data_IF_150008428912
#
_entry.id   IF_150008428912
#
_cell.length_a   1.000
_cell.length_b   1.000
_cell.length_c   1.000
_cell.angle_alpha   90.00
_cell.angle_beta   90.00
_cell.angle_gamma   90.00
#
_symmetry.space_group_name_H-M   'P 1'
#
loop_
_entity.id
_entity.type
_entity.pdbx_description
1 polymer ?
#
# COMPACT_ATOMS: atom_id res chain seq x y z
N UNK A 1 27.90 -58.41 35.52
CA UNK A 1 28.26 -57.26 35.34
C UNK A 1 27.69 -56.74 33.81
N UNK A 2 26.57 -55.89 33.75
CA UNK A 2 25.84 -55.44 32.37
C UNK A 2 26.24 -53.97 32.52
N UNK A 3 26.92 -53.65 31.65
CA UNK A 3 27.21 -51.82 31.02
C UNK A 3 26.30 -51.07 30.41
N UNK A 4 25.49 -50.19 30.97
CA UNK A 4 24.48 -49.27 30.46
C UNK A 4 24.86 -48.60 28.81
N UNK A 5 24.32 -49.05 28.24
CA UNK A 5 24.15 -47.96 26.93
C UNK A 5 24.01 -46.38 26.20
N UNK A 6 24.44 -45.54 25.98
CA UNK A 6 24.31 -44.17 26.06
C UNK A 6 22.82 -43.77 25.12
N UNK A 7 22.22 -42.78 26.20
CA UNK A 7 21.29 -42.63 25.53
C UNK A 7 21.41 -41.14 24.83
N UNK A 8 21.20 -41.41 23.51
CA UNK A 8 21.58 -39.93 22.84
C UNK A 8 20.59 -39.09 22.61
N UNK A 9 20.63 -38.09 22.55
CA UNK A 9 19.07 -37.03 22.94
C UNK A 9 19.72 -36.21 21.92
N UNK A 10 18.94 -36.46 20.99
CA UNK A 10 18.64 -35.54 19.45
C UNK A 10 18.35 -34.05 19.53
N UNK A 11 19.03 -33.07 19.64
CA UNK A 11 18.37 -32.08 19.51
C UNK A 11 17.12 -31.12 18.60
N UNK A 12 16.16 -31.50 18.78
CA UNK A 12 14.86 -30.90 17.44
C UNK A 12 15.13 -29.28 17.29
N UNK A 13 16.27 -28.64 16.13
CA UNK A 13 16.32 -27.34 16.06
C UNK A 13 14.98 -27.12 15.54
N UNK A 14 13.88 -26.47 16.41
CA UNK A 14 12.92 -25.72 15.46
C UNK A 14 13.31 -24.60 15.49
N UNK A 15 13.29 -24.45 13.71
CA UNK A 15 13.25 -23.74 13.02
C UNK A 15 12.50 -22.78 13.08
N UNK A 16 12.69 -21.71 13.94
CA UNK A 16 11.77 -20.44 13.99
C UNK A 16 11.76 -19.41 12.84
N UNK A 17 10.89 -19.51 11.83
CA UNK A 17 11.26 -18.98 10.68
C UNK A 17 10.82 -17.35 10.93
N UNK A 18 11.56 -16.25 10.89
CA UNK A 18 11.26 -14.72 11.14
C UNK A 18 9.58 -14.70 10.12
N UNK A 19 8.79 -14.71 10.64
CA UNK A 19 7.55 -13.89 10.28
C UNK A 19 7.49 -12.42 9.69
N UNK A 20 8.09 -12.56 8.70
CA UNK A 20 8.45 -11.08 7.80
C UNK A 20 6.86 -10.56 8.06
N UNK A 21 6.56 -9.60 8.94
CA UNK A 21 5.12 -9.15 8.69
C UNK A 21 4.74 -8.50 7.28
N UNK A 22 4.02 -8.09 7.08
CA UNK A 22 3.80 -7.42 5.58
C UNK A 22 3.66 -5.80 6.37
N UNK A 23 2.97 -5.02 5.18
CA UNK A 23 3.72 -4.02 5.34
C UNK A 23 2.28 -3.16 5.72
N UNK A 24 2.13 -2.55 6.70
CA UNK A 24 0.71 -2.40 7.54
C UNK A 24 0.77 -0.86 7.53
N UNK A 25 -0.90 -0.40 6.94
CA UNK A 25 -1.43 1.01 7.36
C UNK A 25 -3.07 0.90 8.13
N UNK A 26 -3.04 2.01 8.65
CA UNK A 26 -4.62 2.02 9.21
C UNK A 26 -4.95 0.83 9.95
N UNK A 27 -4.48 -0.19 10.57
CA UNK A 27 -4.64 -1.44 11.39
C UNK A 27 -5.16 -2.28 9.96
N UNK A 28 -4.64 -2.76 8.39
CA UNK A 28 -4.59 -3.79 7.81
C UNK A 28 -3.35 -3.85 7.16
N UNK A 29 -3.18 -4.78 6.69
CA UNK A 29 -2.11 -5.28 6.12
C UNK A 29 -1.97 -5.44 4.85
N UNK A 30 -0.91 -5.13 3.81
CA UNK A 30 -0.70 -5.62 2.29
C UNK A 30 -0.77 -6.73 2.03
N UNK A 31 -1.82 -7.54 1.33
CA UNK A 31 -1.34 -9.16 0.44
C UNK A 31 -2.47 -9.94 1.74
N UNK A 32 -2.85 -9.40 2.85
CA UNK A 32 -3.35 -10.27 3.82
C UNK A 32 -4.72 -9.74 4.02
N UNK A 33 -4.77 -8.84 4.08
CA UNK A 33 -6.35 -8.31 4.74
C UNK A 33 -7.23 -8.33 3.68
N UNK A 34 -8.53 -9.43 4.14
CA UNK A 34 -9.85 -9.42 3.19
C UNK A 34 -10.67 -8.89 2.72
N UNK A 35 -11.32 -8.15 1.82
CA UNK A 35 -12.29 -7.13 2.04
C UNK A 35 -13.26 -7.61 3.09
N UNK A 36 -13.95 -8.57 3.46
CA UNK A 36 -15.01 -8.97 4.68
C UNK A 36 -14.12 -9.03 5.86
N UNK A 37 -12.62 -9.42 6.12
CA UNK A 37 -12.08 -8.85 7.17
C UNK A 37 -12.03 -7.13 7.82
N UNK A 38 -11.26 -6.48 6.58
CA UNK A 38 -11.68 -5.18 6.74
C UNK A 38 -13.00 -4.52 6.91
N UNK A 39 -14.41 -5.20 6.10
CA UNK A 39 -16.11 -4.73 6.56
C UNK A 39 -16.46 -4.75 7.86
N UNK A 40 -15.85 -6.24 8.15
CA UNK A 40 -16.37 -6.83 9.40
C UNK A 40 -15.78 -5.68 11.07
N UNK A 41 -14.45 -4.81 10.19
CA UNK A 41 -13.46 -4.11 10.85
C UNK A 41 -14.03 -2.42 11.25
N UNK A 42 -14.42 -2.63 10.14
CA UNK A 42 -15.05 -1.09 9.75
C UNK A 42 -16.48 -0.62 9.97
N UNK A 43 -17.27 -1.92 9.73
CA UNK A 43 -18.63 -1.11 10.29
C UNK A 43 -19.45 -0.88 11.07
N UNK A 44 -18.63 -0.55 12.43
CA UNK A 44 -19.03 -0.30 13.60
C UNK A 44 -18.43 1.35 13.48
N UNK A 45 -17.38 1.56 12.93
CA UNK A 45 -17.11 3.01 13.00
C UNK A 45 -17.23 4.28 11.45
N UNK A 46 -17.52 3.67 10.54
CA UNK A 46 -17.98 4.37 9.15
C UNK A 46 -18.60 3.39 8.16
N UNK A 47 -19.20 4.20 7.29
CA UNK A 47 -19.82 2.97 6.32
C UNK A 47 -18.85 3.14 5.11
N UNK A 48 -18.43 2.03 4.44
CA UNK A 48 -18.36 1.81 3.58
C UNK A 48 -18.93 1.76 2.02
N UNK A 49 -18.44 2.84 1.23
CA UNK A 49 -18.99 2.77 -0.23
C UNK A 49 -18.17 1.84 -1.23
N UNK A 50 -19.29 1.15 -1.91
CA UNK A 50 -18.24 0.53 -3.12
C UNK A 50 -18.10 1.51 -4.42
N UNK A 51 -16.59 1.45 -4.75
CA UNK A 51 -15.88 1.69 -5.43
C UNK A 51 -15.86 1.19 -6.88
N UNK A 52 -16.80 0.55 -7.27
CA UNK A 52 -16.45 -0.77 -8.20
C UNK A 52 -14.95 -1.41 -7.90
N UNK A 53 -14.71 -1.89 -9.59
CA UNK A 53 -13.87 -3.12 -9.70
C UNK A 53 -12.54 -2.05 -10.37
N UNK A 54 -11.37 -2.32 -9.24
CA UNK A 54 -10.02 -1.44 -10.10
C UNK A 54 -9.45 -2.64 -11.72
N UNK A 55 -9.80 -1.26 -12.45
CA UNK A 55 -8.57 -1.61 -13.75
C UNK A 55 -7.74 -2.50 -13.89
N UNK A 56 -6.47 -2.25 -12.67
CA UNK A 56 -5.19 -3.37 -12.72
C UNK A 56 -5.41 -3.94 -11.74
N UNK A 57 -5.97 -3.98 -10.65
CA UNK A 57 -6.20 -5.35 -9.53
C UNK A 57 -6.79 -6.35 -9.79
N UNK A 58 -8.30 -5.72 -11.11
CA UNK A 58 -9.24 -6.94 -11.21
C UNK A 58 -10.26 -7.14 -10.02
N UNK A 59 -9.62 -6.74 -8.95
CA UNK A 59 -10.36 -6.68 -7.64
C UNK A 59 -11.33 -5.49 -7.26
N UNK A 60 -12.47 -6.14 -6.13
CA UNK A 60 -13.07 -4.69 -5.47
C UNK A 60 -12.33 -3.72 -5.06
N UNK A 61 -13.07 -2.26 -5.16
CA UNK A 61 -12.40 -1.21 -4.29
C UNK A 61 -13.56 -1.02 -3.14
N UNK A 62 -13.28 -0.73 -2.30
CA UNK A 62 -13.56 0.31 -1.15
C UNK A 62 -13.23 1.70 -0.47
N UNK A 63 -14.20 2.59 -0.24
CA UNK A 63 -13.72 3.66 0.47
C UNK A 63 -14.97 4.17 1.61
N UNK A 64 -13.87 5.08 2.33
CA UNK A 64 -14.49 5.22 3.90
C UNK A 64 -14.11 7.06 3.44
N UNK A 65 -14.92 7.80 4.46
CA UNK A 65 -14.86 9.28 4.57
C UNK A 65 -13.60 9.47 5.57
N UNK A 66 -12.44 8.54 5.59
CA UNK A 66 -11.10 8.80 6.77
C UNK A 66 -12.01 8.80 8.05
N UNK A 67 -13.12 8.97 8.33
CA UNK A 67 -13.63 10.01 10.07
C UNK A 67 -13.03 9.00 11.10
N UNK A 68 -13.03 7.78 10.83
CA UNK A 68 -13.07 6.69 11.85
C UNK A 68 -11.62 6.66 12.09
N UNK A 69 -10.85 7.18 11.66
CA UNK A 69 -9.20 6.86 12.11
C UNK A 69 -8.79 8.05 12.88
N UNK A 70 -9.69 9.06 13.14
CA UNK A 70 -9.28 10.60 13.62
C UNK A 70 -8.26 10.94 13.26
N UNK A 71 -7.59 10.62 12.04
CA UNK A 71 -6.12 11.48 11.54
C UNK A 71 -6.69 12.95 11.30
N UNK A 72 -6.05 13.82 11.92
CA UNK A 72 -6.13 15.04 11.31
C UNK A 72 -6.16 15.67 9.85
N UNK A 73 -6.92 16.35 8.83
CA UNK A 73 -6.41 16.58 7.70
C UNK A 73 -6.66 15.13 6.34
N UNK A 74 -7.06 14.18 6.92
CA UNK A 74 -7.55 12.67 5.97
C UNK A 74 -8.83 13.00 5.66
N UNK A 75 -9.26 12.66 4.54
CA UNK A 75 -10.45 13.34 3.69
C UNK A 75 -10.98 11.91 2.65
N UNK A 76 -10.56 10.82 2.68
CA UNK A 76 -11.21 9.73 1.87
C UNK A 76 -9.66 8.65 2.30
N UNK A 77 -10.01 7.34 2.05
CA UNK A 77 -9.53 6.19 2.24
C UNK A 77 -10.28 5.17 1.13
N UNK A 78 -9.34 4.96 0.13
CA UNK A 78 -9.80 3.89 -0.61
C UNK A 78 -9.01 2.42 -0.53
N UNK A 79 -9.46 1.24 0.14
CA UNK A 79 -8.90 0.18 -0.69
C UNK A 79 -9.09 -0.42 -1.87
N UNK A 80 -8.23 -1.01 -2.06
CA UNK A 80 -7.84 -2.01 -3.51
C UNK A 80 -7.71 -3.15 -3.36
N UNK A 81 -8.14 -4.11 -3.68
CA UNK A 81 -8.48 -5.55 -3.36
C UNK A 81 -7.88 -5.94 -4.76
N UNK A 82 -7.35 -7.50 -4.50
CA UNK A 82 -6.59 -8.00 -5.90
C UNK A 82 -8.47 -9.21 -5.92
N UNK A 83 -7.70 -9.67 -7.43
CA UNK A 83 -9.09 -10.55 -8.06
C UNK A 83 -9.20 -11.96 -6.86
N UNK A 84 -8.30 -12.20 -5.72
CA UNK A 84 -8.45 -13.00 -5.25
C UNK A 84 -8.86 -12.43 -3.57
N UNK A 85 -9.31 -11.38 -3.48
CA UNK A 85 -9.94 -10.68 -2.60
C UNK A 85 -9.12 -10.18 -1.46
N UNK A 86 -7.48 -9.81 -1.71
CA UNK A 86 -6.76 -9.58 -0.79
C UNK A 86 -6.57 -8.29 -0.84
N UNK A 87 -5.97 -7.61 -0.19
CA UNK A 87 -5.89 -5.84 0.00
C UNK A 87 -4.57 -5.77 -1.09
N UNK A 88 -4.44 -5.41 -2.18
CA UNK A 88 -3.33 -4.95 -3.02
C UNK A 88 -2.69 -3.55 -2.62
N UNK A 89 -3.63 -2.61 -2.69
CA UNK A 89 -3.27 -1.01 -2.11
C UNK A 89 -4.22 -0.37 -1.19
N UNK A 90 -3.89 0.93 -0.28
CA UNK A 90 -4.60 1.65 0.04
C UNK A 90 -3.70 3.29 -0.33
N UNK A 91 -4.96 3.94 -0.78
CA UNK A 91 -5.08 5.31 -0.84
C UNK A 91 -5.20 5.93 -0.28
N UNK A 92 -5.08 7.34 0.65
CA UNK A 92 -5.88 8.45 1.36
C UNK A 92 -5.41 9.79 0.90
N UNK A 93 -6.35 10.41 0.41
CA UNK A 93 -6.34 11.50 0.23
C UNK A 93 -6.17 12.48 1.46
N UNK A 94 -5.66 13.18 1.70
CA UNK A 94 -5.20 14.35 2.47
C UNK A 94 -4.91 15.92 2.83
N UNK A 95 -5.12 16.50 3.65
CA UNK A 95 -4.59 18.08 2.98
C UNK A 95 -2.84 17.84 3.04
N UNK A 96 -2.77 19.12 2.04
CA UNK A 96 -1.09 19.02 1.56
C UNK A 96 -0.54 19.57 2.54
N UNK A 97 -1.09 20.28 3.41
CA UNK A 97 -0.42 20.57 4.58
C UNK A 97 0.14 19.39 5.94
N UNK A 98 -0.25 17.94 5.48
CA UNK A 98 0.26 17.45 6.37
C UNK A 98 1.26 16.47 5.65
N UNK A 99 1.78 17.12 4.59
CA UNK A 99 3.01 16.22 3.91
C UNK A 99 4.47 16.00 4.65
N UNK A 100 5.13 17.61 5.42
CA UNK A 100 5.92 17.33 6.23
C UNK A 100 5.70 15.97 7.62
N UNK A 101 4.96 16.37 8.39
CA UNK A 101 4.61 15.59 9.41
C UNK A 101 4.32 13.66 8.69
N UNK A 102 3.87 13.71 7.70
CA UNK A 102 3.88 12.44 6.71
C UNK A 102 4.74 11.73 6.63
N UNK A 103 5.51 12.56 5.52
CA UNK A 103 6.95 12.03 5.69
C UNK A 103 7.82 12.00 6.84
N UNK A 104 8.15 13.03 7.45
CA UNK A 104 8.69 12.42 8.86
C UNK A 104 8.31 11.09 9.57
N UNK A 105 6.75 10.96 9.68
CA UNK A 105 7.05 9.17 10.32
C UNK A 105 6.82 8.39 9.57
N UNK A 106 7.63 8.62 8.34
CA UNK A 106 7.13 7.40 7.18
C UNK A 106 8.81 7.07 7.00
N UNK A 107 9.37 8.00 7.55
CA UNK A 107 11.02 8.38 6.79
C UNK A 107 11.59 7.46 8.78
N UNK A 108 11.32 7.67 9.37
CA UNK A 108 11.00 6.63 10.95
C UNK A 108 10.96 5.60 10.60
N UNK A 109 10.16 5.12 9.53
CA UNK A 109 9.89 3.30 9.81
C UNK A 109 10.38 2.95 8.75
N UNK A 110 10.67 3.95 7.52
CA UNK A 110 10.62 2.88 6.12
C UNK A 110 12.02 3.95 5.44
N UNK A 111 13.39 3.43 4.83
CA UNK A 111 13.91 3.67 4.21
C UNK A 111 13.44 4.54 2.96
N UNK A 112 14.31 5.95 2.85
CA UNK A 112 14.00 6.64 1.80
C UNK A 112 14.64 5.91 0.61
N UNK A 113 13.92 5.93 -0.57
CA UNK A 113 14.29 5.32 -1.63
C UNK A 113 14.46 6.81 -2.78
N UNK A 114 13.76 7.67 -2.94
CA UNK A 114 13.72 8.61 -3.83
C UNK A 114 12.72 9.79 -3.21
N UNK A 115 13.25 11.29 -3.05
CA UNK A 115 12.82 12.26 -2.76
C UNK A 115 12.78 13.19 -3.51
N UNK A 116 12.03 14.77 -3.55
CA UNK A 116 11.67 16.02 -4.30
C UNK A 116 10.96 16.88 -3.21
N UNK A 117 11.39 17.49 -2.74
CA UNK A 117 11.51 18.65 -1.53
C UNK A 117 11.75 19.61 -1.92
N UNK A 118 11.24 20.81 -3.34
CA UNK A 118 12.01 21.99 -3.72
C UNK A 118 10.98 22.62 -2.06
N UNK A 119 11.52 24.04 -2.22
CA UNK A 119 11.19 24.85 -1.84
C UNK A 119 9.90 25.33 -2.04
N UNK A 120 9.69 25.62 -3.26
CA UNK A 120 8.46 25.49 -4.41
C UNK A 120 8.34 24.93 -5.04
N UNK A 121 7.33 24.00 -5.21
CA UNK A 121 6.97 23.00 -6.44
C UNK A 121 6.43 21.98 -5.48
N UNK A 122 6.25 20.77 -6.67
CA UNK A 122 5.65 19.60 -6.41
C UNK A 122 6.52 18.87 -5.70
N UNK A 123 5.93 18.06 -4.40
CA UNK A 123 6.47 17.75 -3.24
C UNK A 123 6.32 16.28 -3.14
N UNK A 124 7.35 15.49 -3.74
CA UNK A 124 7.13 14.09 -3.38
C UNK A 124 8.12 13.72 -2.55
N UNK A 125 7.91 11.58 -2.11
CA UNK A 125 8.75 10.70 -1.77
C UNK A 125 8.18 9.18 -1.75
N UNK A 126 9.34 8.26 -2.26
CA UNK A 126 9.19 7.43 -2.14
C UNK A 126 9.88 6.72 -0.87
N UNK A 127 9.00 5.55 -0.32
CA UNK A 127 9.67 4.14 0.56
C UNK A 127 9.36 2.77 -0.34
N UNK A 128 9.96 2.30 -0.35
CA UNK A 128 10.14 0.66 -0.45
C UNK A 128 10.39 -0.26 0.73
N UNK A 129 9.95 -0.67 1.59
CA UNK A 129 9.33 -1.98 2.72
C UNK A 129 9.19 -2.84 1.39
N UNK A 130 9.45 -4.26 2.08
CA UNK A 130 9.88 -5.50 1.23
C UNK A 130 8.76 -5.11 -0.15
N UNK A 131 7.43 -5.70 0.56
CA UNK A 131 6.48 -6.14 -0.09
C UNK A 131 5.59 -5.00 -0.45
N UNK A 132 6.00 -3.85 -0.60
CA UNK A 132 4.88 -2.81 -1.13
C UNK A 132 5.75 -1.04 -1.54
N UNK A 133 5.25 -0.93 -2.21
CA UNK A 133 6.25 0.67 -2.17
C UNK A 133 4.68 1.79 -1.34
N UNK A 134 5.31 2.98 -1.01
CA UNK A 134 4.90 3.86 -0.28
C UNK A 134 5.14 4.83 -1.17
N UNK A 135 4.01 6.18 -1.20
CA UNK A 135 4.37 7.04 -1.87
C UNK A 135 3.67 8.42 -1.26
N UNK A 136 4.48 9.09 -1.57
CA UNK A 136 3.36 10.63 -0.28
C UNK A 136 3.94 11.28 -1.95
N UNK A 137 2.48 12.58 -2.06
CA UNK A 137 3.03 12.91 -3.91
C UNK A 137 1.96 14.45 -3.30
N UNK A 138 2.65 15.51 -3.35
CA UNK A 138 1.67 16.72 -2.81
C UNK A 138 2.02 17.35 -4.43
N UNK A 139 0.80 17.37 -4.91
CA UNK A 139 1.33 18.28 -6.32
C UNK A 139 0.95 20.13 -5.82
N UNK A 140 1.92 21.15 -6.33
CA UNK A 140 1.99 22.47 -5.99
C UNK A 140 0.58 23.48 -6.04
N UNK A 141 -0.19 22.81 -6.81
CA UNK A 141 -1.53 23.40 -7.21
C UNK A 141 -2.80 22.55 -6.85
N UNK A 142 -2.78 21.55 -5.82
CA UNK A 142 -3.70 20.83 -5.12
C UNK A 142 -3.37 21.65 -3.84
N UNK A 143 -4.82 21.36 -3.47
CA UNK A 143 -4.76 21.47 -1.47
C UNK A 143 -4.75 20.32 -1.40
N UNK A 144 -4.79 18.95 -1.85
CA UNK A 144 -4.67 17.61 -1.68
C UNK A 144 -3.32 17.25 -1.85
N UNK A 145 -3.02 15.87 -1.27
CA UNK A 145 -1.66 15.52 -0.48
C UNK A 145 -2.35 13.80 -1.06
N UNK A 146 -1.93 13.05 -1.80
CA UNK A 146 -2.35 11.32 -1.71
C UNK A 146 -1.07 10.88 -1.06
N UNK A 147 -1.55 9.90 -0.38
CA UNK A 147 -0.37 8.40 0.54
C UNK A 147 -0.68 7.22 -0.08
N UNK A 148 0.30 6.83 -0.60
CA UNK A 148 -0.84 5.54 -1.58
C UNK A 148 0.41 4.48 -0.99
N UNK A 149 -0.13 3.51 -0.34
CA UNK A 149 0.81 1.97 0.06
C UNK A 149 0.75 1.17 -1.38
N UNK A 150 0.94 0.61 -1.59
CA UNK A 150 1.01 -0.89 -3.07
C UNK A 150 1.48 -1.61 -3.24
N UNK A 151 0.98 -2.74 -2.76
CA UNK A 151 1.38 -4.35 -3.51
C UNK A 151 2.35 -4.09 -4.86
N UNK A 152 3.64 -4.65 -4.20
CA UNK A 152 4.66 -4.61 -5.65
C UNK A 152 4.42 -5.23 -6.86
N UNK A 153 3.41 -6.48 -7.09
CA UNK A 153 2.83 -6.70 -8.28
C UNK A 153 2.00 -6.05 -8.84
N UNK A 154 0.91 -5.19 -7.88
CA UNK A 154 0.15 -3.99 -8.45
C UNK A 154 0.63 -2.82 -9.23
N UNK A 155 1.49 -2.77 -8.60
CA UNK A 155 2.43 -1.40 -9.10
C UNK A 155 3.57 -1.86 -10.17
N UNK A 156 3.72 -3.41 -10.60
CA UNK A 156 4.71 -3.62 -11.59
C UNK A 156 3.58 -3.63 -12.74
N UNK A 157 2.22 -3.99 -12.50
CA UNK A 157 1.11 -4.31 -13.08
C UNK A 157 0.58 -2.97 -13.91
N UNK A 158 0.80 -2.36 -13.21
CA UNK A 158 0.26 -0.56 -13.22
C UNK A 158 0.85 0.14 -14.51
N UNK A 159 2.72 -0.23 -13.88
CA UNK A 159 3.66 0.37 -15.40
C UNK A 159 3.56 -0.10 -16.26
N UNK A 160 3.42 -1.97 -16.42
CA UNK A 160 3.40 -2.49 -17.94
C UNK A 160 2.27 -1.77 -18.46
N UNK A 161 1.00 -1.57 -17.93
CA UNK A 161 0.24 -1.64 -18.56
C UNK A 161 -0.40 -0.25 -19.03
N UNK A 162 0.10 1.03 -18.13
CA UNK A 162 0.62 2.31 -18.48
C UNK A 162 1.54 2.43 -19.69
N UNK A 163 2.60 1.65 -20.04
CA UNK A 163 3.62 1.57 -20.76
C UNK A 163 3.02 1.14 -22.55
N UNK A 164 2.04 -0.03 -22.34
CA UNK A 164 1.44 -0.56 -23.34
C UNK A 164 0.52 0.78 -23.78
N UNK A 165 -0.89 1.35 -22.81
CA UNK A 165 -1.32 2.28 -23.40
C UNK A 165 -0.63 3.96 -23.83
N UNK A 166 0.67 3.87 -23.20
CA UNK A 166 1.31 4.89 -24.43
C UNK A 166 2.03 4.62 -25.74
N UNK A 167 2.29 3.56 -25.90
CA UNK A 167 2.67 2.71 -27.00
C UNK A 167 1.39 2.64 -28.45
N UNK A 168 0.72 2.66 -27.54
CA UNK A 168 -0.67 1.90 -28.12
C UNK A 168 -0.88 3.29 -28.99
N UNK A 169 -1.44 4.39 -27.74
CA UNK A 169 -1.64 5.98 -28.28
C UNK A 169 -0.77 6.79 -29.17
N UNK A 170 0.52 6.30 -28.84
CA UNK A 170 1.57 6.92 -29.79
C UNK A 170 1.81 6.48 -31.31
N UNK A 171 1.67 5.12 -31.73
CA UNK A 171 1.19 4.75 -32.64
C UNK A 171 -0.01 5.29 -33.18
N UNK A 172 -1.38 5.25 -32.81
CA UNK A 172 -2.43 5.79 -33.06
C UNK A 172 -2.20 7.31 -33.93
N UNK A 173 -1.33 8.13 -32.86
CA UNK A 173 -1.20 9.65 -33.25
C UNK A 173 -0.25 9.51 -34.67
N UNK A 174 0.74 8.68 -34.30
CA UNK A 174 1.43 8.85 -35.86
C UNK A 174 0.98 8.43 -37.11
N UNK A 175 0.03 6.93 -36.84
CA UNK A 175 -1.13 6.70 -38.45
C UNK A 175 -1.80 7.96 -38.78
N UNK A 176 -2.04 9.32 -37.67
CA UNK A 176 -3.20 10.48 -38.61
C UNK A 176 -2.85 11.32 -39.35
N UNK A 177 -1.09 11.33 -39.59
CA UNK A 177 -0.24 12.55 -39.89
C UNK A 177 0.52 11.32 -41.14
#
# INVERSE_FOLDING_TARGET
>A
MRLPLPLLILPCILCLQPANAGTQVLGVEIGVTTSDQLSKNLSRSTDLSDRGINKYSGGKMLATDGSAYQIEGLTEVVYIFDSVGKLAGVIMDMDKGRFASVYQYLQSKYKVKATQLPYVGDQFARFEPADAIIELDAPHLSFTMQLRYIRNDLSQKYKTDKAAERAAKKKAESAQF
#
